data_IF_754061962924
#
_entry.id   IF_754061962924
#
_cell.length_a   1.000
_cell.length_b   1.000
_cell.length_c   1.000
_cell.angle_alpha   90.00
_cell.angle_beta   90.00
_cell.angle_gamma   90.00
#
_symmetry.space_group_name_H-M   'P 1'
#
loop_
_entity.id
_entity.type
_entity.pdbx_description
1 polymer ?
#
# COMPACT_ATOMS: atom_id res chain seq x y z
N UNK A 1 -12.74 -23.31 6.07
CA UNK A 1 -12.13 -22.61 4.68
C UNK A 1 -11.05 -21.99 5.12
N UNK A 2 -10.09 -21.73 3.73
CA UNK A 2 -8.50 -21.05 4.02
C UNK A 2 -8.72 -19.79 4.96
N UNK A 3 -7.82 -19.19 5.70
CA UNK A 3 -8.27 -18.14 5.96
C UNK A 3 -7.47 -17.12 4.36
N UNK A 4 -7.73 -15.69 4.08
CA UNK A 4 -7.31 -14.73 3.20
C UNK A 4 -6.08 -14.48 3.44
N UNK A 5 -5.58 -13.50 2.04
CA UNK A 5 -4.33 -13.30 2.95
C UNK A 5 -4.28 -11.61 2.49
N UNK A 6 -3.48 -11.26 3.59
CA UNK A 6 -3.22 -9.79 3.44
C UNK A 6 -2.03 -9.46 2.49
N UNK A 7 -2.05 -8.49 1.21
CA UNK A 7 -0.70 -8.35 0.43
C UNK A 7 -0.65 -6.91 0.83
N UNK A 8 0.70 -6.67 1.04
CA UNK A 8 1.61 -5.25 1.49
C UNK A 8 2.12 -4.72 0.10
N UNK A 9 1.29 -4.13 -0.70
CA UNK A 9 2.33 -3.27 -1.98
C UNK A 9 2.83 -2.14 -1.50
N UNK A 10 4.08 -1.92 -1.52
CA UNK A 10 4.60 -0.54 -1.33
C UNK A 10 5.69 -0.66 -2.27
N UNK A 11 6.39 0.94 -2.20
CA UNK A 11 7.55 1.37 -3.14
C UNK A 11 7.73 2.15 -3.08
N UNK A 12 9.02 2.94 -4.12
CA UNK A 12 9.35 4.18 -3.87
C UNK A 12 8.37 5.22 -4.38
N UNK A 13 8.55 6.24 -3.83
CA UNK A 13 7.39 7.97 -4.82
C UNK A 13 7.65 7.64 -6.24
N UNK A 14 6.65 7.76 -6.84
CA UNK A 14 6.79 7.63 -8.35
C UNK A 14 6.82 6.80 -8.81
N UNK A 15 7.10 5.64 -8.28
CA UNK A 15 7.04 3.90 -9.04
C UNK A 15 5.76 3.72 -9.07
N UNK A 16 4.46 3.61 -9.10
CA UNK A 16 3.52 3.72 -10.05
C UNK A 16 2.36 2.87 -9.25
N UNK A 17 2.06 2.66 -8.05
CA UNK A 17 1.55 1.63 -7.26
C UNK A 17 -0.04 1.86 -6.90
N UNK A 18 -0.42 3.08 -7.40
CA UNK A 18 -1.84 3.39 -7.20
C UNK A 18 -2.33 3.53 -8.28
N UNK A 19 -1.42 3.46 -10.03
CA UNK A 19 -1.93 2.87 -11.03
C UNK A 19 -1.48 1.49 -11.06
N UNK A 20 -1.20 0.49 -10.32
CA UNK A 20 -1.03 -0.61 -10.79
C UNK A 20 -2.37 -1.43 -9.64
N UNK A 21 -2.32 -1.02 -8.97
CA UNK A 21 -3.52 -0.79 -7.87
C UNK A 21 -4.75 -0.68 -8.32
N UNK A 22 -4.98 0.34 -9.20
CA UNK A 22 -6.26 0.76 -10.00
C UNK A 22 -6.36 -0.61 -11.04
N UNK A 23 -5.61 -1.08 -11.67
CA UNK A 23 -5.63 -2.10 -12.91
C UNK A 23 -5.87 -3.53 -12.24
N UNK A 24 -5.14 -3.81 -11.17
CA UNK A 24 -5.51 -4.74 -10.18
C UNK A 24 -6.65 -4.74 -10.20
N UNK A 25 -7.69 -3.97 -9.58
CA UNK A 25 -8.34 -3.59 -8.99
C UNK A 25 -9.64 -4.36 -10.46
N UNK A 26 -9.20 -4.02 -11.30
CA UNK A 26 -10.32 -4.55 -12.57
C UNK A 26 -10.04 -6.23 -12.97
N UNK A 27 -8.87 -6.19 -12.50
CA UNK A 27 -8.49 -7.79 -12.75
C UNK A 27 -9.19 -8.99 -12.25
N UNK A 28 -8.96 -7.90 -10.98
CA UNK A 28 -9.36 -9.86 -9.74
C UNK A 28 -10.18 -8.43 -8.86
N UNK A 29 -11.32 -9.07 -9.13
CA UNK A 29 -12.32 -8.37 -8.83
C UNK A 29 -12.80 -8.90 -7.04
N UNK A 30 -11.79 -9.91 -6.74
CA UNK A 30 -12.61 -10.36 -5.58
C UNK A 30 -11.54 -10.11 -4.41
N UNK A 31 -10.35 -9.56 -5.41
CA UNK A 31 -9.18 -8.41 -4.00
C UNK A 31 -9.83 -7.68 -3.24
N UNK A 32 -10.15 -7.27 -2.26
CA UNK A 32 -10.84 -6.56 -1.33
C UNK A 32 -9.20 -5.57 -1.12
N UNK A 33 -9.67 -4.04 -1.57
CA UNK A 33 -8.76 -3.12 -1.60
C UNK A 33 -9.01 -2.28 -0.07
N UNK A 34 -7.97 -2.30 1.01
CA UNK A 34 -7.97 -1.77 2.54
C UNK A 34 -8.54 -0.32 2.01
N UNK A 35 -8.81 -0.30 2.80
CA UNK A 35 -9.88 1.32 3.30
C UNK A 35 -9.24 2.03 4.18
N UNK A 36 -8.31 3.08 4.07
CA UNK A 36 -7.62 4.01 5.14
C UNK A 36 -8.36 4.55 5.67
N UNK A 37 -8.37 4.66 7.42
CA UNK A 37 -9.05 5.28 8.30
C UNK A 37 -8.54 7.32 7.82
N UNK A 38 -8.99 8.38 8.02
CA UNK A 38 -8.31 9.58 7.45
C UNK A 38 -9.88 10.97 8.62
N UNK A 39 -8.66 11.73 8.97
CA UNK A 39 -9.11 13.05 9.62
C UNK A 39 -9.71 13.92 9.11
N UNK A 40 -9.15 13.70 8.05
CA UNK A 40 -9.67 14.49 6.16
C UNK A 40 -10.56 14.70 5.78
N UNK A 41 -11.11 15.83 5.94
CA UNK A 41 -13.16 16.04 5.20
C UNK A 41 -13.23 15.33 3.90
N UNK A 42 -14.46 14.90 3.76
CA UNK A 42 -14.25 14.14 2.32
C UNK A 42 -14.21 15.31 1.12
N UNK A 43 -13.57 14.67 0.26
CA UNK A 43 -14.00 15.73 -1.12
C UNK A 43 -15.10 15.21 -1.90
N UNK A 44 -15.39 16.23 -3.05
CA UNK A 44 -16.86 16.06 -3.48
C UNK A 44 -16.80 14.60 -4.16
N UNK A 45 -17.65 13.57 -3.85
CA UNK A 45 -17.60 12.23 -4.13
C UNK A 45 -16.95 11.35 -3.80
N UNK A 46 -15.90 11.68 -3.01
CA UNK A 46 -15.92 10.75 -1.73
C UNK A 46 -16.92 9.93 -0.68
N UNK A 47 -17.11 8.82 -0.80
CA UNK A 47 -17.83 8.35 0.29
C UNK A 47 -17.54 7.36 1.30
N UNK A 48 -17.38 7.24 2.45
CA UNK A 48 -17.55 7.05 3.83
C UNK A 48 -17.65 5.03 3.77
N UNK A 49 -16.24 4.28 4.49
CA UNK A 49 -16.08 3.16 3.94
C UNK A 49 -16.11 2.57 2.87
N UNK A 50 -15.62 3.75 1.48
CA UNK A 50 -15.54 3.30 -0.16
C UNK A 50 -14.06 3.66 -0.26
N UNK A 51 -14.23 4.99 -0.06
CA UNK A 51 -12.69 5.56 0.03
C UNK A 51 -11.71 5.77 1.09
N UNK A 52 -12.23 6.31 2.09
CA UNK A 52 -11.80 6.61 3.64
C UNK A 52 -12.67 6.11 4.68
N UNK A 53 -12.57 5.59 5.47
CA UNK A 53 -13.15 5.73 6.73
C UNK A 53 -12.92 7.30 7.41
N UNK A 54 -13.40 8.06 7.04
CA UNK A 54 -13.76 9.41 7.33
C UNK A 54 -13.94 9.61 8.67
N UNK A 55 -12.99 10.26 10.27
CA UNK A 55 -13.42 10.41 11.00
C UNK A 55 -13.18 11.47 12.14
N UNK A 56 -13.17 11.63 12.70
CA UNK A 56 -12.64 13.16 14.07
C UNK A 56 -11.45 12.54 14.49
N UNK A 57 -10.41 13.63 14.68
CA UNK A 57 -9.36 13.91 14.98
C UNK A 57 -9.39 12.97 16.54
N UNK A 58 -10.43 13.33 17.74
CA UNK A 58 -10.80 12.78 18.73
C UNK A 58 -11.17 11.26 18.49
N UNK A 59 -11.35 10.93 17.49
CA UNK A 59 -12.27 9.54 17.02
C UNK A 59 -10.66 8.48 16.36
N UNK A 60 -9.59 9.62 15.74
CA UNK A 60 -8.61 8.86 15.58
C UNK A 60 -7.87 8.43 16.59
N UNK A 61 -7.78 9.80 16.95
CA UNK A 61 -6.32 9.41 18.66
C UNK A 61 -7.11 7.93 19.38
N UNK A 62 -8.20 8.30 19.52
CA UNK A 62 -8.82 6.70 20.04
C UNK A 62 -8.33 5.48 19.72
N UNK A 63 -8.53 5.51 17.90
CA UNK A 63 -8.11 4.16 17.66
C UNK A 63 -6.30 4.12 17.97
N UNK A 64 -5.61 5.27 17.76
CA UNK A 64 -4.26 4.99 18.04
C UNK A 64 -4.17 4.35 19.54
N UNK A 65 -4.54 5.01 20.55
CA UNK A 65 -4.80 4.65 21.75
C UNK A 65 -5.39 2.88 22.18
N UNK A 66 -6.24 2.56 21.52
CA UNK A 66 -6.70 1.35 21.92
C UNK A 66 -6.09 0.35 20.58
N UNK A 67 -4.84 0.79 19.80
CA UNK A 67 -4.41 -0.56 19.14
C UNK A 67 -5.33 -0.82 17.99
N UNK A 68 -5.54 -0.06 17.09
CA UNK A 68 -6.78 -0.39 16.14
C UNK A 68 -6.29 -0.24 14.84
N UNK A 69 -5.13 0.35 14.59
CA UNK A 69 -4.69 0.65 13.70
C UNK A 69 -3.05 -0.11 13.17
N UNK A 70 -3.45 -1.01 12.25
CA UNK A 70 -2.18 -1.54 11.61
C UNK A 70 -0.82 -0.58 11.42
N UNK A 71 -1.29 0.52 11.08
CA UNK A 71 -0.01 1.80 10.74
C UNK A 71 -0.65 3.25 10.81
N UNK A 72 -0.16 3.91 11.37
CA UNK A 72 -0.38 5.29 11.04
C UNK A 72 0.47 6.28 10.73
N UNK A 73 0.07 7.49 9.74
CA UNK A 73 0.93 8.36 10.08
C UNK A 73 -0.01 9.80 9.71
N UNK A 74 0.81 11.00 10.30
CA UNK A 74 0.11 12.37 9.72
C UNK A 74 0.96 12.61 8.58
N UNK A 75 -0.15 13.59 7.88
CA UNK A 75 0.54 14.14 6.54
C UNK A 75 -0.62 15.80 6.49
N UNK A 76 -0.23 16.57 6.75
CA UNK A 76 -0.52 17.75 6.37
C UNK A 76 -1.75 18.01 7.58
N UNK A 77 -1.46 18.08 8.30
CA UNK A 77 -2.15 18.40 9.72
C UNK A 77 -3.54 17.62 9.55
N UNK A 78 -3.60 15.99 8.58
CA UNK A 78 -4.43 14.80 8.98
C UNK A 78 -3.95 13.72 9.17
N UNK A 79 -4.52 13.38 10.04
CA UNK A 79 -3.60 11.47 9.85
C UNK A 79 -4.76 11.09 8.92
N UNK A 80 -3.69 9.32 8.78
CA UNK A 80 -4.35 8.46 7.90
C UNK A 80 -3.52 7.19 8.48
N UNK A 81 -4.11 6.24 8.51
CA UNK A 81 -3.65 4.95 9.00
C UNK A 81 -4.65 3.66 8.75
N UNK A 82 -4.12 2.41 8.87
CA UNK A 82 -5.03 1.21 8.54
C UNK A 82 -6.06 1.00 9.40
N UNK A 83 -7.14 0.86 9.43
CA UNK A 83 -8.02 -0.02 9.95
C UNK A 83 -7.36 -1.86 10.43
N UNK A 84 -7.43 -2.14 11.79
CA UNK A 84 -6.78 -3.16 11.81
C UNK A 84 -7.90 -4.73 11.88
N UNK A 85 -9.40 -3.98 12.51
CA UNK A 85 -10.69 -4.76 12.07
C UNK A 85 -10.85 -4.81 11.13
N UNK A 86 -11.29 -4.09 9.99
CA UNK A 86 -11.39 -3.99 8.56
C UNK A 86 -10.31 -5.09 7.94
N UNK A 87 -9.05 -4.98 8.20
CA UNK A 87 -8.25 -6.17 7.74
C UNK A 87 -8.50 -7.14 8.09
N UNK A 88 -8.33 -7.73 9.34
CA UNK A 88 -8.49 -8.79 10.01
C UNK A 88 -9.95 -9.67 9.51
N UNK A 89 -10.85 -8.79 9.55
CA UNK A 89 -12.25 -9.57 9.26
C UNK A 89 -12.71 -9.62 8.03
N UNK A 90 -12.09 -8.91 6.97
CA UNK A 90 -11.54 -9.42 5.75
C UNK A 90 -11.13 -10.69 5.33
N UNK A 91 -9.95 -10.90 6.08
CA UNK A 91 -8.76 -12.22 6.56
C UNK A 91 -9.79 -13.50 6.76
N UNK A 92 -10.37 -13.31 8.04
CA UNK A 92 -11.00 -14.08 8.21
C UNK A 92 -12.46 -14.46 7.92
N UNK A 93 -13.27 -14.13 6.92
CA UNK A 93 -14.10 -14.40 5.85
C UNK A 93 -13.58 -15.16 4.81
N UNK A 94 -12.49 -15.12 4.75
CA UNK A 94 -11.71 -15.93 3.69
C UNK A 94 -11.07 -15.34 2.16
N UNK A 95 -10.98 -13.72 2.36
CA UNK A 95 -11.05 -13.30 1.45
C UNK A 95 -9.67 -12.08 1.71
N UNK A 96 -9.18 -12.15 0.19
CA UNK A 96 -7.42 -11.39 0.05
C UNK A 96 -8.27 -9.93 0.26
N UNK A 97 -7.51 -9.25 0.83
CA UNK A 97 -6.97 -7.81 0.58
C UNK A 97 -5.43 -7.27 0.37
N UNK A 98 -5.55 -6.31 -0.52
CA UNK A 98 -4.48 -5.63 -0.81
C UNK A 98 -4.64 -3.89 0.18
N UNK A 99 -3.63 -4.32 0.55
CA UNK A 99 -2.79 -2.91 1.33
C UNK A 99 -1.67 -2.55 0.07
N UNK A 100 -2.31 -0.53 -0.23
CA UNK A 100 -1.46 0.09 -0.90
C UNK A 100 -1.01 1.03 -0.14
N UNK A 101 0.48 1.35 0.59
CA UNK A 101 1.03 2.37 1.63
C UNK A 101 2.37 2.63 1.06
N UNK A 102 3.06 3.47 1.73
CA UNK A 102 4.25 3.95 1.47
C UNK A 102 5.24 2.85 2.30
N UNK A 103 6.54 2.93 2.10
CA UNK A 103 7.27 1.85 2.46
C UNK A 103 7.67 1.86 4.46
N UNK A 104 8.02 3.41 4.78
CA UNK A 104 7.64 3.22 5.99
C UNK A 104 6.35 2.40 7.05
N UNK A 105 5.38 2.81 6.34
CA UNK A 105 4.10 2.69 6.67
C UNK A 105 3.94 0.95 6.51
N UNK A 106 4.23 0.23 5.81
CA UNK A 106 4.67 -0.78 5.40
C UNK A 106 5.82 -1.72 6.31
N UNK A 107 6.53 -0.96 6.47
CA UNK A 107 7.19 -1.91 7.74
C UNK A 107 6.80 -1.71 9.30
N UNK A 108 5.69 -0.67 9.14
CA UNK A 108 4.82 -0.39 10.91
C UNK A 108 4.21 -2.00 10.40
N UNK A 109 3.25 -2.28 9.09
CA UNK A 109 2.21 -3.21 9.43
C UNK A 109 3.36 -4.21 9.31
N UNK A 110 4.37 -4.74 8.84
CA UNK A 110 5.29 -6.16 9.14
C UNK A 110 5.27 -6.07 10.65
N UNK A 111 5.95 -4.96 11.16
CA UNK A 111 6.20 -5.27 12.86
C UNK A 111 4.52 -5.44 13.62
N UNK A 112 3.43 -5.38 13.48
CA UNK A 112 2.17 -5.22 13.69
C UNK A 112 1.61 -7.11 13.15
N UNK A 113 1.87 -7.05 12.19
CA UNK A 113 1.24 -8.20 10.93
C UNK A 113 2.21 -9.21 10.28
N UNK A 114 3.22 -9.56 11.00
CA UNK A 114 4.33 -10.32 10.08
C UNK A 114 3.99 -11.54 9.26
N UNK A 115 2.77 -11.81 9.33
CA UNK A 115 2.58 -12.69 8.30
C UNK A 115 1.34 -12.35 6.92
N UNK A 116 1.80 -11.09 6.91
CA UNK A 116 1.51 -10.27 5.56
C UNK A 116 2.46 -10.93 4.65
N UNK A 117 1.97 -10.73 3.43
CA UNK A 117 2.42 -11.11 1.98
C UNK A 117 3.33 -9.48 1.17
N UNK A 118 4.45 -9.03 1.76
CA UNK A 118 5.00 -7.46 1.21
C UNK A 118 5.45 -7.90 0.19
N UNK A 119 5.35 -7.20 -1.04
CA UNK A 119 5.49 -6.74 -2.04
C UNK A 119 6.12 -5.25 -2.88
N UNK A 120 7.27 -5.24 -3.09
CA UNK A 120 8.31 -4.04 -3.45
C UNK A 120 7.97 -3.96 -4.48
N UNK A 121 7.68 -2.47 -5.07
CA UNK A 121 7.18 -2.47 -6.60
C UNK A 121 8.40 -1.85 -6.57
N UNK A 122 8.98 -2.48 -7.71
CA UNK A 122 10.35 -1.48 -8.28
C UNK A 122 10.23 -0.28 -9.46
N UNK A 123 10.69 0.52 -9.77
CA UNK A 123 10.90 0.61 -11.22
C UNK A 123 11.78 0.28 -12.24
N UNK A 124 11.48 0.37 -13.26
CA UNK A 124 12.56 -0.77 -14.28
C UNK A 124 14.14 -0.01 -14.34
N UNK A 125 14.25 1.22 -13.83
CA UNK A 125 15.67 2.11 -13.60
C UNK A 125 15.12 3.25 -13.02
N UNK A 126 16.29 3.28 -12.50
CA UNK A 126 16.49 4.62 -11.43
C UNK A 126 16.11 6.06 -12.53
N UNK A 127 16.50 6.11 -13.56
CA UNK A 127 15.94 7.15 -14.70
C UNK A 127 14.55 7.04 -15.00
N UNK A 128 13.61 5.61 -15.18
CA UNK A 128 12.48 5.80 -15.57
C UNK A 128 11.51 6.42 -14.31
N UNK A 129 12.35 6.20 -12.87
CA UNK A 129 11.76 7.16 -11.91
C UNK A 129 11.69 8.21 -11.67
N UNK A 130 13.20 8.84 -12.21
CA UNK A 130 13.32 10.43 -12.16
C UNK A 130 12.55 11.08 -13.03
N UNK A 131 12.21 10.11 -14.60
CA UNK A 131 11.37 11.06 -15.55
C UNK A 131 9.86 10.92 -14.92
N UNK A 132 9.43 9.70 -14.12
CA UNK A 132 8.02 9.96 -13.52
C UNK A 132 8.15 10.92 -12.71
N UNK A 133 8.94 11.82 -11.65
CA UNK A 133 8.93 12.27 -10.82
C UNK A 133 9.07 13.90 -11.70
N UNK A 134 9.68 14.12 -12.73
CA UNK A 134 9.87 15.05 -13.68
C UNK A 134 8.35 15.26 -14.35
N UNK A 135 7.60 14.18 -14.79
CA UNK A 135 6.78 14.45 -15.46
C UNK A 135 5.56 15.28 -14.98
N UNK A 136 5.53 15.30 -13.34
CA UNK A 136 4.39 16.09 -12.84
C UNK A 136 4.48 17.20 -12.88
N UNK A 137 5.16 17.96 -13.59
CA UNK A 137 5.64 19.28 -14.09
C UNK A 137 5.55 20.80 -13.45
N UNK A 138 5.73 20.56 -12.00
CA UNK A 138 5.66 21.60 -11.17
C UNK A 138 6.95 21.37 -10.16
N UNK A 139 7.73 20.57 -10.03
CA UNK A 139 8.94 20.36 -9.00
C UNK A 139 10.02 21.40 -9.53
N UNK A 140 10.87 21.88 -8.82
CA UNK A 140 12.13 22.79 -8.53
C UNK A 140 13.19 21.65 -8.52
N UNK A 141 14.13 21.41 -9.45
CA UNK A 141 15.35 20.25 -9.69
C UNK A 141 16.10 20.23 -8.16
N UNK A 142 15.88 20.65 -7.19
CA UNK A 142 15.97 20.81 -6.11
C UNK A 142 15.13 19.82 -5.19
N UNK A 143 14.30 19.62 -5.26
CA UNK A 143 13.03 18.80 -5.16
C UNK A 143 12.89 17.51 -5.62
N UNK A 144 13.35 17.05 -7.01
CA UNK A 144 13.99 16.02 -7.60
C UNK A 144 14.57 15.41 -7.29
N UNK A 145 15.52 15.80 -7.05
CA UNK A 145 16.85 15.61 -6.50
C UNK A 145 17.04 14.91 -5.22
N UNK A 146 16.26 15.31 -4.18
CA UNK A 146 15.65 15.11 -3.22
C UNK A 146 14.75 13.88 -2.93
N UNK A 147 13.87 13.60 -3.75
CA UNK A 147 12.79 12.64 -3.73
C UNK A 147 13.42 11.27 -4.48
N UNK A 148 14.45 11.63 -5.38
CA UNK A 148 15.24 10.67 -5.79
C UNK A 148 15.96 10.10 -4.69
N UNK A 149 16.68 11.28 -4.07
CA UNK A 149 17.88 10.12 -2.67
C UNK A 149 16.98 9.57 -1.82
N UNK A 150 15.51 10.06 -1.54
CA UNK A 150 14.78 9.30 -0.54
C UNK A 150 14.30 7.88 -1.46
N UNK A 151 13.99 7.92 -2.28
CA UNK A 151 13.79 6.75 -3.51
C UNK A 151 14.70 5.71 -2.99
N UNK A 152 15.98 6.40 -3.66
CA UNK A 152 17.14 5.10 -2.77
C UNK A 152 17.36 4.36 -1.65
N UNK A 153 17.24 5.57 -0.53
CA UNK A 153 17.08 4.81 0.01
C UNK A 153 16.07 3.92 0.85
N UNK A 154 14.81 4.30 0.25
CA UNK A 154 13.28 3.19 -0.05
C UNK A 154 13.68 2.11 -0.55
N UNK A 155 14.61 2.01 -1.60
CA UNK A 155 14.99 0.53 -2.85
C UNK A 155 16.01 -0.02 -1.46
N UNK A 156 16.46 0.39 -0.60
CA UNK A 156 17.67 0.00 0.29
C UNK A 156 16.90 -1.11 1.34
N UNK A 157 16.22 -0.76 1.44
CA UNK A 157 14.66 -1.42 2.12
C UNK A 157 14.04 -3.09 1.63
N UNK A 158 14.05 -2.86 0.43
CA UNK A 158 13.73 -4.01 -0.49
C UNK A 158 13.70 -5.63 0.46
N UNK A 159 15.02 -5.56 0.58
CA UNK A 159 15.49 -6.77 1.98
C UNK A 159 14.45 -7.32 3.20
N UNK A 160 13.46 -6.01 3.03
CA UNK A 160 12.43 -6.54 4.28
C UNK A 160 11.42 -6.81 3.13
N UNK A 161 11.36 -7.10 2.04
CA UNK A 161 10.01 -7.32 1.25
C UNK A 161 10.17 -9.49 1.04
N UNK A 162 9.00 -10.05 0.99
CA UNK A 162 9.25 -11.05 0.57
C UNK A 162 9.09 -11.00 -1.09
N UNK A 163 8.56 -10.63 -1.90
CA UNK A 163 8.69 -10.52 -3.28
C UNK A 163 9.09 -9.39 -3.74
N UNK A 164 9.63 -8.91 -4.70
CA UNK A 164 10.01 -7.81 -5.48
C UNK A 164 9.35 -8.02 -6.95
N UNK A 165 8.73 -6.65 -7.00
CA UNK A 165 8.25 -6.67 -8.37
C UNK A 165 8.27 -5.30 -9.62
N UNK A 166 9.05 -5.77 -10.81
CA UNK A 166 9.33 -4.73 -11.41
C UNK A 166 7.61 -4.37 -12.09
N UNK A 167 7.79 -2.49 -12.34
CA UNK A 167 6.98 -1.99 -13.21
C UNK A 167 7.43 -1.41 -14.31
N UNK A 168 7.82 -2.25 -15.20
CA UNK A 168 7.93 -1.85 -16.47
C UNK A 168 6.85 -1.91 -17.79
N UNK A 169 5.77 -2.43 -17.35
CA UNK A 169 4.02 -2.51 -18.06
C UNK A 169 3.11 -2.81 -17.25
N UNK A 170 2.32 -2.61 -16.74
CA UNK A 170 1.30 -2.29 -16.04
C UNK A 170 0.66 -3.63 -15.80
N UNK A 171 0.19 -4.36 -17.02
CA UNK A 171 -0.32 -5.69 -17.51
C UNK A 171 0.63 -6.51 -16.46
N UNK A 172 1.85 -6.83 -17.04
CA UNK A 172 2.84 -7.47 -16.21
C UNK A 172 2.87 -7.29 -14.64
N UNK A 173 3.32 -6.25 -14.28
CA UNK A 173 3.20 -5.98 -12.49
C UNK A 173 1.85 -6.80 -12.18
N UNK A 174 0.70 -6.37 -12.45
CA UNK A 174 -0.69 -6.91 -12.08
C UNK A 174 -0.12 -8.63 -12.11
N UNK A 175 0.44 -9.60 -13.32
CA UNK A 175 0.24 -10.74 -13.78
C UNK A 175 1.04 -11.08 -12.59
N UNK A 176 1.94 -10.78 -11.63
CA UNK A 176 3.31 -10.99 -11.08
C UNK A 176 2.81 -11.11 -10.12
N UNK A 177 1.75 -9.65 -9.47
CA UNK A 177 1.32 -9.41 -8.06
C UNK A 177 0.32 -10.79 -8.18
N UNK A 178 -0.55 -10.94 -9.08
CA UNK A 178 -1.92 -12.28 -9.18
C UNK A 178 -0.99 -13.69 -9.17
N UNK A 179 0.17 -13.70 -9.69
CA UNK A 179 0.78 -14.98 -9.59
C UNK A 179 1.48 -15.31 -8.18
N UNK A 180 1.59 -14.02 -7.58
CA UNK A 180 1.94 -14.54 -6.00
C UNK A 180 0.68 -14.52 -5.22
N UNK A 181 0.33 -14.13 -5.39
CA UNK A 181 -1.29 -14.30 -4.63
C UNK A 181 -1.84 -15.78 -4.76
N UNK A 182 -1.47 -16.23 -5.89
CA UNK A 182 -2.08 -17.54 -6.58
C UNK A 182 -1.19 -18.65 -5.67
N UNK A 183 0.37 -18.19 -5.80
CA UNK A 183 1.49 -19.36 -4.83
C UNK A 183 1.12 -19.07 -3.46
N UNK A 184 0.67 -18.01 -3.37
CA UNK A 184 0.62 -17.73 -1.47
C UNK A 184 -0.63 -18.66 -1.23
N UNK A 185 -1.95 -19.27 -2.26
CA UNK A 185 -2.72 -20.09 -1.73
C UNK A 185 -2.34 -21.62 -2.17
N UNK A 186 -1.23 -21.63 -2.80
CA UNK A 186 -0.73 -22.85 -2.57
C UNK A 186 0.34 -23.46 -1.44
N UNK A 187 0.94 -22.38 -0.44
CA UNK A 187 1.40 -22.85 0.18
C UNK A 187 1.03 -24.19 1.02
N UNK A 188 1.81 -24.99 1.85
CA UNK A 188 1.25 -25.80 2.69
C UNK A 188 1.73 -25.11 3.82
N UNK A 189 0.77 -24.54 4.79
CA UNK A 189 0.67 -24.02 6.35
C UNK A 189 0.87 -25.24 7.20
N UNK A 190 2.32 -25.19 7.24
CA UNK A 190 2.90 -26.38 8.48
C UNK A 190 2.33 -25.47 9.82
#
# INVERSE_FOLDING_TARGET
MSKGLLVVLSGPSGVGKGTVCSALRKRVPELIYSVSATTRQPRLGEEHGVNYFFRSHEEFQNMIAEDQLLEHAEYVGNYYGTPRDFVEKTINEGRDIILEIEVQGALKVKEKFPEGIFVFLLPPSLDELKDRIQGRGTESQATIDHRMSVAVDEISLLEQYDYAVVNDEIDLACKRIESIIIAEHCKINK
#
